data_IF_654964418925
#
_entry.id   IF_654964418925
#
_cell.length_a   1.000
_cell.length_b   1.000
_cell.length_c   1.000
_cell.angle_alpha   90.00
_cell.angle_beta   90.00
_cell.angle_gamma   90.00
#
_symmetry.space_group_name_H-M   'P 1'
#
loop_
_entity.id
_entity.type
_entity.pdbx_description
1 polymer ?
#
# COMPACT_ATOMS: atom_id res chain seq x y z
N UNK A 1 12.17 1.64 -34.45
CA UNK A 1 11.81 1.69 -32.95
C UNK A 1 9.75 1.64 -32.90
N UNK A 2 9.74 0.59 -31.55
CA UNK A 2 8.11 0.23 -31.48
C UNK A 2 7.90 1.40 -30.29
N UNK A 3 7.03 1.97 -31.32
CA UNK A 3 5.62 3.07 -30.62
C UNK A 3 4.90 1.95 -29.83
N UNK A 4 4.37 2.72 -28.57
CA UNK A 4 2.99 1.90 -27.52
C UNK A 4 2.28 2.63 -28.13
N UNK A 5 0.70 1.97 -28.92
CA UNK A 5 -0.68 2.69 -29.42
C UNK A 5 -1.23 2.25 -27.81
N UNK A 6 -2.04 3.63 -27.02
CA UNK A 6 -2.71 2.77 -26.02
C UNK A 6 -4.12 3.74 -26.29
N UNK A 7 -5.34 2.59 -26.09
CA UNK A 7 -6.66 3.26 -26.21
C UNK A 7 -7.24 3.91 -24.94
N UNK A 8 -7.61 5.00 -25.03
CA UNK A 8 -8.13 5.63 -23.40
C UNK A 8 -9.72 5.00 -23.48
N UNK A 9 -10.34 4.65 -22.28
CA UNK A 9 -11.66 4.82 -21.96
C UNK A 9 -12.85 5.59 -22.80
N UNK A 10 -11.75 6.50 -23.00
CA UNK A 10 -12.81 7.66 -23.86
C UNK A 10 -12.79 7.45 -25.35
N UNK A 11 -12.22 6.24 -26.02
CA UNK A 11 -12.10 5.77 -27.26
C UNK A 11 -10.87 6.72 -27.70
N UNK A 12 -9.97 7.50 -27.90
CA UNK A 12 -8.50 8.08 -27.85
C UNK A 12 -7.69 7.27 -28.13
N UNK A 13 -6.99 7.27 -29.39
CA UNK A 13 -5.78 6.54 -29.63
C UNK A 13 -4.49 7.66 -29.24
N UNK A 14 -3.57 7.26 -28.02
CA UNK A 14 -2.75 7.80 -27.83
C UNK A 14 -1.58 6.81 -28.50
N UNK A 15 -0.34 7.56 -29.14
CA UNK A 15 1.17 6.90 -29.70
C UNK A 15 1.65 7.82 -28.50
N UNK A 16 2.43 7.06 -27.62
CA UNK A 16 3.58 6.97 -26.76
C UNK A 16 4.41 6.84 -27.74
N UNK A 17 5.24 8.05 -27.88
CA UNK A 17 6.92 8.02 -28.16
C UNK A 17 7.82 8.16 -27.07
N UNK A 18 9.45 7.23 -28.13
CA UNK A 18 10.32 6.92 -26.81
C UNK A 18 10.46 7.97 -25.94
N UNK A 19 9.91 9.46 -26.51
CA UNK A 19 10.79 10.27 -25.74
C UNK A 19 10.01 10.51 -24.21
N UNK A 20 8.27 10.39 -24.54
CA UNK A 20 6.92 10.97 -23.81
C UNK A 20 7.19 9.55 -22.94
N UNK A 21 7.49 8.36 -23.06
CA UNK A 21 8.03 7.03 -22.29
C UNK A 21 9.34 7.68 -21.19
N UNK A 22 10.49 8.15 -21.69
CA UNK A 22 11.49 8.81 -21.06
C UNK A 22 11.15 9.79 -20.23
N UNK A 23 10.14 10.55 -20.37
CA UNK A 23 9.81 11.99 -19.32
C UNK A 23 8.88 10.98 -18.22
N UNK A 24 7.85 10.28 -18.79
CA UNK A 24 6.94 9.30 -17.85
C UNK A 24 8.25 8.80 -16.79
N UNK A 25 9.08 7.77 -17.26
CA UNK A 25 9.59 7.39 -16.24
C UNK A 25 10.28 7.98 -15.17
N UNK A 26 11.37 9.39 -15.98
CA UNK A 26 11.37 10.48 -14.60
C UNK A 26 10.60 10.65 -13.72
N UNK A 27 9.01 11.11 -14.15
CA UNK A 27 8.17 11.68 -13.00
C UNK A 27 7.86 10.32 -11.98
N UNK A 28 7.84 9.44 -12.87
CA UNK A 28 7.84 7.52 -12.30
C UNK A 28 8.73 7.34 -11.12
N UNK A 29 9.79 7.69 -11.18
CA UNK A 29 11.03 7.49 -10.57
C UNK A 29 11.43 8.91 -9.65
N UNK A 30 10.85 9.69 -9.97
CA UNK A 30 10.85 10.64 -9.17
C UNK A 30 9.49 10.50 -7.79
N UNK A 31 8.59 10.21 -8.46
CA UNK A 31 7.34 9.65 -7.08
C UNK A 31 7.73 8.44 -6.64
N UNK A 32 8.74 7.37 -7.10
CA UNK A 32 8.87 6.59 -6.14
C UNK A 32 10.60 6.49 -5.57
N UNK A 33 11.22 7.70 -6.07
CA UNK A 33 12.48 8.15 -5.33
C UNK A 33 12.08 8.41 -4.10
N UNK A 34 11.10 8.74 -2.84
CA UNK A 34 10.51 9.17 -1.72
C UNK A 34 10.29 7.50 -1.33
N UNK A 35 9.52 6.75 -1.98
CA UNK A 35 9.19 5.38 -1.26
C UNK A 35 10.50 4.68 -1.37
N UNK A 36 11.90 4.52 -0.73
CA UNK A 36 12.98 4.60 -0.80
C UNK A 36 12.73 3.22 0.42
N UNK A 37 13.15 1.68 -0.06
CA UNK A 37 12.99 0.98 0.70
C UNK A 37 14.02 1.15 2.44
N UNK A 38 14.18 2.22 2.73
CA UNK A 38 14.87 2.87 4.05
C UNK A 38 13.97 3.41 4.74
N UNK A 39 12.91 4.00 4.34
CA UNK A 39 11.44 4.32 5.22
C UNK A 39 10.81 3.01 5.75
N UNK A 40 10.67 2.20 4.91
CA UNK A 40 10.23 0.80 5.47
C UNK A 40 10.81 0.24 6.74
N UNK A 41 12.29 0.38 6.29
CA UNK A 41 13.65 -0.22 7.44
C UNK A 41 13.76 0.41 8.59
N UNK A 42 13.53 1.30 8.42
CA UNK A 42 13.39 2.57 9.15
C UNK A 42 11.99 2.00 10.47
N UNK A 43 10.98 2.12 9.55
CA UNK A 43 9.60 2.16 10.30
C UNK A 43 9.59 1.08 10.89
N UNK A 44 9.91 -0.13 10.59
CA UNK A 44 10.26 -1.61 11.29
C UNK A 44 11.18 -1.57 12.64
N UNK A 45 11.83 -0.70 13.10
CA UNK A 45 13.33 -0.47 13.81
C UNK A 45 12.70 0.56 14.64
N UNK A 46 11.80 1.57 14.22
CA UNK A 46 11.16 2.63 15.50
C UNK A 46 10.77 2.02 16.56
N UNK A 47 10.05 3.04 17.20
CA UNK A 47 9.85 2.61 18.39
C UNK A 47 8.06 2.47 18.42
N UNK A 48 7.21 1.09 19.08
CA UNK A 48 6.02 1.63 19.02
C UNK A 48 5.02 2.93 18.56
N UNK A 49 5.50 3.83 19.43
CA UNK A 49 4.99 5.40 19.32
C UNK A 49 5.08 6.36 17.78
N UNK A 50 6.41 6.21 17.40
CA UNK A 50 6.62 6.74 16.31
C UNK A 50 6.17 6.05 15.19
N UNK A 51 5.38 4.58 15.57
CA UNK A 51 5.02 3.81 13.91
C UNK A 51 3.64 4.39 14.13
N UNK A 52 3.05 4.67 15.30
CA UNK A 52 1.59 5.13 14.82
C UNK A 52 1.12 6.47 14.43
N UNK A 53 2.37 7.15 15.05
CA UNK A 53 2.70 8.85 13.93
C UNK A 53 2.31 8.73 12.80
N UNK A 54 3.51 7.81 11.86
CA UNK A 54 4.14 7.90 10.98
C UNK A 54 3.07 7.19 9.81
N UNK A 55 2.54 5.99 10.65
CA UNK A 55 1.11 5.46 9.64
C UNK A 55 -0.16 6.62 9.94
N UNK A 56 -0.56 7.20 11.14
CA UNK A 56 -1.43 7.99 10.79
C UNK A 56 -0.99 9.14 9.65
N UNK A 57 0.11 9.55 9.65
CA UNK A 57 0.71 10.76 8.72
C UNK A 57 0.29 10.29 6.78
N UNK A 58 0.42 9.31 6.85
CA UNK A 58 0.40 8.58 5.56
C UNK A 58 -0.85 8.45 4.67
N UNK A 59 -0.72 8.51 3.16
CA UNK A 59 -1.86 8.69 2.28
C UNK A 59 -2.50 7.22 2.70
N UNK A 60 -3.99 7.42 2.30
CA UNK A 60 -4.59 5.69 2.19
C UNK A 60 -3.91 4.32 1.15
N UNK A 61 -3.40 5.32 -0.15
CA UNK A 61 -2.23 4.60 -0.88
C UNK A 61 -0.98 3.88 -0.08
N UNK A 62 -0.77 4.89 0.44
CA UNK A 62 0.53 4.48 1.28
C UNK A 62 0.48 3.08 2.14
N UNK A 63 -0.58 3.37 2.35
CA UNK A 63 -1.07 2.46 3.88
C UNK A 63 -1.05 1.30 3.39
N UNK A 64 -1.96 1.33 2.26
CA UNK A 64 -2.01 0.08 0.73
C UNK A 64 -0.78 -0.76 0.57
N UNK A 65 -0.15 0.31 0.17
CA UNK A 65 1.07 -0.22 -0.39
C UNK A 65 2.22 -0.96 0.20
N UNK A 66 2.06 -0.34 1.82
CA UNK A 66 2.83 -0.52 3.17
C UNK A 66 2.23 -2.25 3.63
N UNK A 67 0.84 -2.07 3.11
CA UNK A 67 -0.24 -3.55 3.84
C UNK A 67 0.45 -4.93 2.62
N UNK A 68 0.69 -4.14 1.37
CA UNK A 68 0.64 -5.25 0.03
C UNK A 68 2.23 -5.73 -0.06
N UNK A 69 3.35 -5.26 0.42
CA UNK A 69 4.23 -5.81 0.85
C UNK A 69 4.83 -6.55 2.28
N UNK A 70 3.94 -6.15 2.86
CA UNK A 70 3.94 -7.20 3.96
C UNK A 70 3.26 -8.57 3.94
N UNK A 71 2.32 -8.56 2.93
CA UNK A 71 1.25 -9.70 2.52
C UNK A 71 2.37 -11.08 2.08
N UNK A 72 3.16 -10.96 1.95
CA UNK A 72 4.18 -11.86 1.62
C UNK A 72 5.07 -12.72 2.74
N UNK A 73 4.88 -11.27 3.76
CA UNK A 73 5.60 -11.34 5.38
C UNK A 73 4.99 -11.79 6.41
N UNK A 74 3.63 -12.09 6.20
CA UNK A 74 2.63 -12.74 7.05
C UNK A 74 2.56 -14.11 7.60
N UNK A 75 3.50 -14.44 8.74
CA UNK A 75 3.43 -15.73 8.79
C UNK A 75 2.26 -16.75 8.72
N UNK A 76 1.90 -17.57 7.79
CA UNK A 76 0.76 -18.64 7.95
C UNK A 76 0.09 -18.86 9.13
N UNK A 77 -1.23 -18.01 9.82
CA UNK A 77 -1.51 -18.35 10.51
C UNK A 77 -2.68 -17.34 10.88
N UNK A 78 -3.25 -17.43 11.93
CA UNK A 78 -4.57 -16.63 12.60
C UNK A 78 -4.34 -15.28 13.06
N UNK A 79 -3.09 -14.96 13.16
CA UNK A 79 -2.10 -13.87 14.28
C UNK A 79 -1.64 -12.81 12.85
N UNK A 80 -2.04 -12.00 12.72
CA UNK A 80 -1.32 -11.24 11.60
C UNK A 80 0.24 -10.67 12.36
N UNK A 81 1.07 -10.24 11.86
CA UNK A 81 2.57 -9.53 12.59
C UNK A 81 2.52 -8.67 12.93
N UNK A 82 3.16 -8.36 13.98
CA UNK A 82 2.90 -6.89 15.08
C UNK A 82 3.14 -5.70 14.19
N UNK A 83 3.16 -6.12 13.04
CA UNK A 83 3.61 -4.27 11.98
C UNK A 83 2.31 -4.21 11.34
N UNK A 84 2.25 -5.32 10.31
CA UNK A 84 0.70 -5.82 9.53
C UNK A 84 -0.41 -5.57 10.22
N UNK A 85 -0.24 -5.74 11.09
CA UNK A 85 -1.27 -5.29 12.51
C UNK A 85 -1.37 -4.02 12.47
N UNK A 86 -0.49 -2.75 12.77
CA UNK A 86 -0.62 -1.43 13.04
C UNK A 86 -0.86 -1.01 11.81
N UNK A 87 -0.60 -1.24 10.34
CA UNK A 87 -1.41 -0.93 9.69
C UNK A 87 -2.75 -1.19 9.57
N UNK A 88 -3.31 -2.61 9.76
CA UNK A 88 -4.69 -2.42 9.78
C UNK A 88 -5.64 -1.67 10.90
N UNK A 89 -4.85 -1.27 11.92
CA UNK A 89 -5.35 -0.40 12.63
C UNK A 89 -5.84 1.04 12.34
N UNK A 90 -4.82 1.25 11.29
CA UNK A 90 -4.65 2.81 10.98
C UNK A 90 -5.61 2.74 9.46
N UNK A 91 -5.94 1.89 8.85
CA UNK A 91 -7.15 1.40 7.96
C UNK A 91 -8.49 1.41 8.19
N UNK A 92 -8.71 0.54 9.66
CA UNK A 92 -9.61 0.34 10.50
C UNK A 92 -10.49 1.74 11.31
N UNK A 93 -9.62 2.01 11.46
CA UNK A 93 -9.68 3.45 12.11
C UNK A 93 -9.98 4.64 10.97
N UNK A 94 -9.86 4.58 10.20
CA UNK A 94 -10.48 5.34 9.02
C UNK A 94 -11.65 5.10 8.40
N UNK A 95 -11.98 3.71 8.45
CA UNK A 95 -13.06 3.34 8.17
C UNK A 95 -14.34 2.97 8.93
N UNK A 96 -13.93 3.58 10.24
CA UNK A 96 -14.87 3.36 11.26
C UNK A 96 -15.05 2.21 11.63
N UNK A 97 -14.07 1.16 11.26
CA UNK A 97 -13.92 0.11 11.93
C UNK A 97 -13.47 -0.10 13.19
N UNK A 98 -13.97 -1.07 14.58
CA UNK A 98 -12.80 -1.13 15.43
C UNK A 98 -11.76 -1.92 15.66
N UNK A 99 -10.38 -0.49 15.88
CA UNK A 99 -9.34 -0.95 15.89
C UNK A 99 -8.35 -0.83 17.20
N UNK A 100 -9.04 -1.00 18.08
CA UNK A 100 -7.87 -0.58 19.73
C UNK A 100 -7.71 -2.26 19.89
N UNK A 101 -8.34 -3.07 19.65
CA UNK A 101 -8.16 -4.33 20.44
C UNK A 101 -8.27 -5.39 19.16
N UNK A 102 -7.28 -4.95 18.04
CA UNK A 102 -7.22 -6.45 17.43
C UNK A 102 -6.30 -7.03 17.33
N UNK A 103 -6.42 -8.33 17.78
CA UNK A 103 -5.51 -9.30 18.11
C UNK A 103 -6.22 -10.59 16.60
N UNK A 104 -7.12 -10.12 16.65
CA UNK A 104 -8.15 -11.23 15.49
C UNK A 104 -8.92 -10.24 14.30
N UNK A 105 -9.40 -10.97 13.16
CA UNK A 105 -9.96 -10.11 12.70
C UNK A 105 -11.32 -10.47 12.11
N UNK A 106 -11.98 -9.83 12.91
CA UNK A 106 -13.58 -9.74 12.19
C UNK A 106 -14.79 -10.24 11.58
N UNK A 107 -15.56 -10.82 10.81
CA UNK A 107 -16.07 -11.13 9.36
C UNK A 107 -16.07 -9.71 8.83
N UNK A 108 -16.53 -8.65 9.11
CA UNK A 108 -16.26 -7.53 8.58
C UNK A 108 -14.89 -6.84 8.29
N UNK A 109 -14.33 -6.77 9.16
CA UNK A 109 -12.76 -6.40 9.02
C UNK A 109 -12.11 -7.36 7.79
N UNK A 110 -11.96 -8.19 7.69
CA UNK A 110 -11.68 -8.91 6.69
C UNK A 110 -12.34 -9.18 5.82
N UNK A 111 -13.44 -9.10 5.25
CA UNK A 111 -14.60 -8.46 4.26
C UNK A 111 -13.92 -7.25 3.52
N UNK A 112 -13.45 -6.16 4.95
CA UNK A 112 -13.11 -4.99 4.32
C UNK A 112 -11.84 -5.15 3.77
N UNK A 113 -10.74 -5.90 4.54
CA UNK A 113 -9.42 -6.27 3.82
C UNK A 113 -9.37 -6.68 2.40
N UNK A 114 -10.37 -7.68 2.61
CA UNK A 114 -10.36 -8.69 0.96
C UNK A 114 -10.88 -7.18 -0.48
N UNK A 115 -11.82 -6.68 0.42
CA UNK A 115 -12.11 -5.35 -0.82
C UNK A 115 -10.97 -4.39 -1.44
N UNK A 116 -9.93 -4.65 -0.30
CA UNK A 116 -8.82 -3.98 -0.74
C UNK A 116 -7.68 -4.19 -1.70
N UNK A 117 -8.48 -5.89 -1.68
CA UNK A 117 -6.88 -6.61 -2.38
C UNK A 117 -6.32 -7.23 -1.41
N UNK A 118 -5.97 -7.22 -0.44
CA UNK A 118 -5.41 -7.84 1.13
C UNK A 118 -6.25 -9.11 1.23
N UNK A 119 -5.44 -10.12 1.98
CA UNK A 119 -5.59 -11.57 2.77
C UNK A 119 -6.20 -12.23 1.44
N UNK A 120 -5.66 -12.32 0.08
CA UNK A 120 -6.59 -12.91 -0.87
C UNK A 120 -6.10 -14.43 -1.56
N UNK A 121 -5.33 -14.79 -0.41
CA UNK A 121 -4.83 -15.89 -0.23
C UNK A 121 -5.60 -16.75 0.87
#
# INVERSE_FOLDING_TARGET
MKTVKYTLETGQEIELTPEDIKALKLIVDAAFANLDDTVYKKLKASTPVEIKEALAAMSDEDLLQFARMNEPHRRNGYKPDPFSLKIYQELFKRNGYGYKQVSHLSFKQERFLKSLGLRTK
#
